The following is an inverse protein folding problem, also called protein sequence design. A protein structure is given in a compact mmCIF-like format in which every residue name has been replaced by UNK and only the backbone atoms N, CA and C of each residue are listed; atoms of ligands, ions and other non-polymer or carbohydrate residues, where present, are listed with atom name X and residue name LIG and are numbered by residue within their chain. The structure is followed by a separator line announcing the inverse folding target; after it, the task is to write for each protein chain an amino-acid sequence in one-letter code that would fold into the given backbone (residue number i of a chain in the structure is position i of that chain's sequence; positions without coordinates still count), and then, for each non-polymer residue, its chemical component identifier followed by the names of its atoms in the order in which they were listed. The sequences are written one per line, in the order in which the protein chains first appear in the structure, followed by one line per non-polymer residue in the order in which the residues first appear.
data_IF_198106612404
#
_entry.id   IF_198106612404
#
_cell.length_a   1.000
_cell.length_b   1.000
_cell.length_c   1.000
_cell.angle_alpha   90.00
_cell.angle_beta   90.00
_cell.angle_gamma   90.00
#
_symmetry.space_group_name_H-M   'P 1'
#
loop_
_entity.id
_entity.type
_entity.pdbx_description
1 polymer ?
#
# COMPACT_ATOMS: atom_id res chain seq x y z
N UNK A 1 0.36 66.05 -0.59
CA UNK A 1 0.05 64.98 0.02
C UNK A 1 0.56 63.95 -1.12
N UNK A 2 1.78 62.88 -0.79
CA UNK A 2 2.31 62.32 -1.84
C UNK A 2 1.74 61.14 -1.80
N UNK A 3 1.20 60.42 -2.53
CA UNK A 3 1.09 58.83 -2.74
C UNK A 3 2.33 58.47 -2.78
N UNK A 4 3.17 57.83 -1.54
CA UNK A 4 4.32 56.69 -1.76
C UNK A 4 3.79 55.26 -2.94
N UNK A 5 4.50 54.95 -4.13
CA UNK A 5 4.85 53.67 -4.60
C UNK A 5 5.75 52.85 -3.60
N UNK A 6 4.90 51.65 -3.44
CA UNK A 6 5.56 50.96 -2.69
C UNK A 6 6.20 49.70 -3.44
N UNK A 7 7.26 49.55 -3.98
CA UNK A 7 7.68 48.77 -5.03
C UNK A 7 7.65 47.32 -3.84
N UNK A 8 7.24 46.01 -5.16
CA UNK A 8 7.14 44.53 -4.32
C UNK A 8 8.46 44.14 -4.25
N UNK A 9 8.25 43.84 -2.68
CA UNK A 9 9.69 43.31 -2.17
C UNK A 9 9.68 41.68 -2.62
N UNK A 10 10.59 41.07 -3.35
CA UNK A 10 10.91 40.12 -3.92
C UNK A 10 10.89 39.35 -2.39
N UNK A 11 10.42 38.50 -1.81
CA UNK A 11 11.19 37.43 -1.06
C UNK A 11 11.68 36.45 -1.21
N UNK A 12 12.79 36.72 -1.75
CA UNK A 12 13.67 35.40 -2.34
C UNK A 12 13.99 34.70 -0.95
N UNK A 13 13.38 34.20 -0.19
CA UNK A 13 13.65 33.69 1.17
C UNK A 13 14.68 32.07 0.63
N UNK A 14 16.08 32.52 0.30
CA UNK A 14 17.40 31.03 0.23
C UNK A 14 16.95 31.19 1.59
N UNK A 15 16.44 29.46 1.59
CA UNK A 15 16.73 28.44 2.19
C UNK A 15 18.41 28.75 2.87
N UNK A 16 18.59 28.62 4.64
CA UNK A 16 19.73 28.56 4.51
C UNK A 16 20.36 27.01 4.58
N UNK A 17 21.66 27.06 3.54
CA UNK A 17 22.24 26.09 3.54
C UNK A 17 22.65 25.53 4.77
N UNK A 18 21.36 24.37 4.90
CA UNK A 18 21.75 22.96 5.98
C UNK A 18 23.44 22.71 5.89
N UNK A 19 24.37 23.45 6.99
CA UNK A 19 25.50 22.75 6.87
C UNK A 19 25.51 21.87 7.84
N UNK A 20 25.69 20.89 7.06
CA UNK A 20 25.89 19.14 7.69
C UNK A 20 27.17 19.54 8.95
N UNK A 21 26.97 18.81 9.96
CA UNK A 21 27.41 19.19 11.40
C UNK A 21 27.96 17.90 11.55
N UNK A 22 29.51 17.94 10.52
CA UNK A 22 30.31 16.73 10.64
C UNK A 22 30.95 16.53 12.16
N UNK A 23 29.89 15.68 13.01
CA UNK A 23 30.29 14.36 14.09
C UNK A 23 29.50 14.01 15.01
N UNK A 24 28.99 12.47 15.10
CA UNK A 24 29.30 11.67 16.13
C UNK A 24 29.11 10.27 15.10
N UNK A 25 30.20 9.31 15.62
CA UNK A 25 30.34 7.98 15.05
C UNK A 25 28.78 7.20 15.88
N UNK A 26 27.75 7.42 14.97
CA UNK A 26 26.74 7.00 15.85
C UNK A 26 27.06 5.34 15.22
N UNK A 27 27.55 4.57 16.34
CA UNK A 27 27.68 3.06 16.14
C UNK A 27 25.95 2.53 16.03
N UNK A 28 25.48 2.60 14.56
CA UNK A 28 23.85 1.74 14.49
C UNK A 28 24.46 0.92 14.99
N UNK A 29 24.15 0.20 16.12
CA UNK A 29 23.41 -1.39 15.71
C UNK A 29 22.55 -1.68 14.98
N UNK A 30 22.48 -2.43 14.03
CA UNK A 30 21.37 -2.79 13.18
C UNK A 30 20.07 -3.58 13.64
N UNK A 31 20.13 -3.97 14.77
CA UNK A 31 18.96 -4.65 15.38
C UNK A 31 18.09 -3.95 16.47
N UNK A 32 18.45 -2.39 16.29
CA UNK A 32 17.30 -1.88 17.02
C UNK A 32 16.36 -1.09 16.36
N UNK A 33 15.20 -1.63 16.13
CA UNK A 33 13.99 -1.32 15.72
C UNK A 33 13.62 0.09 15.09
N UNK A 34 13.76 1.16 13.95
CA UNK A 34 13.78 2.48 13.83
C UNK A 34 13.03 3.12 15.20
N UNK A 35 13.26 4.29 15.50
CA UNK A 35 12.60 5.09 16.02
C UNK A 35 11.54 5.84 15.64
N UNK A 36 12.07 6.46 14.23
CA UNK A 36 11.57 6.88 13.40
C UNK A 36 9.74 5.84 12.74
N UNK A 37 9.89 4.97 12.47
CA UNK A 37 9.02 3.69 12.31
C UNK A 37 8.03 3.77 13.56
N UNK A 38 8.77 3.73 14.81
CA UNK A 38 7.64 3.28 15.98
C UNK A 38 6.67 4.87 16.14
N UNK A 39 7.31 5.82 15.64
CA UNK A 39 6.58 7.46 15.87
C UNK A 39 5.68 6.83 15.02
N UNK A 40 5.97 6.81 14.04
CA UNK A 40 4.86 6.92 12.54
C UNK A 40 3.88 6.56 12.98
N UNK A 41 4.01 4.99 13.51
CA UNK A 41 2.80 3.94 13.43
C UNK A 41 1.75 4.43 14.67
N UNK A 42 2.63 5.38 15.81
CA UNK A 42 1.88 5.56 16.87
C UNK A 42 1.40 6.59 16.43
N UNK A 43 1.27 7.59 15.69
CA UNK A 43 0.60 8.53 14.86
C UNK A 43 -0.71 8.15 14.73
N UNK A 44 -0.95 6.86 13.33
CA UNK A 44 -1.77 6.15 12.88
C UNK A 44 -2.68 5.70 14.05
N UNK A 45 -1.92 5.24 15.30
CA UNK A 45 -2.37 4.18 15.98
C UNK A 45 -3.66 5.72 17.04
N UNK A 46 -3.06 6.34 17.47
CA UNK A 46 -3.66 7.92 18.29
C UNK A 46 -4.57 8.65 17.53
N UNK A 47 -4.46 8.27 16.01
CA UNK A 47 -5.12 8.84 15.26
C UNK A 47 -4.74 10.74 15.37
N UNK A 48 -3.53 11.15 15.80
CA UNK A 48 -3.30 12.14 15.54
C UNK A 48 -2.38 13.22 14.47
N UNK A 49 -3.01 14.14 14.17
CA UNK A 49 -3.03 14.84 13.07
C UNK A 49 -3.37 14.70 11.61
N UNK A 50 -4.04 13.14 12.12
CA UNK A 50 -4.70 12.78 10.73
C UNK A 50 -5.53 14.13 9.87
N UNK A 51 -5.19 13.83 8.39
CA UNK A 51 -5.96 15.11 7.39
C UNK A 51 -6.73 14.46 6.49
N UNK A 52 -6.64 12.88 6.50
CA UNK A 52 -7.81 12.53 5.32
C UNK A 52 -8.30 11.02 6.32
N UNK A 53 -9.15 10.73 5.87
CA UNK A 53 -9.98 9.54 6.07
C UNK A 53 -10.33 8.30 4.72
N UNK A 54 -10.23 7.34 5.04
CA UNK A 54 -10.56 6.22 4.33
C UNK A 54 -12.09 5.37 4.70
N UNK A 55 -12.63 5.36 3.75
CA UNK A 55 -14.20 5.20 3.79
C UNK A 55 -14.27 3.57 3.43
N UNK A 56 -14.38 2.62 4.12
CA UNK A 56 -15.24 1.54 3.49
C UNK A 56 -16.66 1.23 3.91
N UNK A 57 -17.13 0.47 2.93
CA UNK A 57 -18.81 0.22 3.71
C UNK A 57 -19.09 0.02 4.93
N UNK A 58 -18.05 -0.54 5.71
CA UNK A 58 -18.19 -1.05 7.69
C UNK A 58 -17.78 0.24 7.97
N UNK A 59 -16.59 0.62 8.24
CA UNK A 59 -15.31 2.01 8.58
C UNK A 59 -14.46 2.57 7.99
N UNK A 60 -13.98 3.70 9.24
CA UNK A 60 -13.75 4.75 8.25
C UNK A 60 -12.81 4.93 9.04
N UNK A 61 -11.22 5.53 8.58
CA UNK A 61 -9.91 5.14 9.01
C UNK A 61 -9.26 6.43 8.84
N UNK A 62 -8.92 7.34 9.73
CA UNK A 62 -8.34 8.23 9.74
C UNK A 62 -6.97 7.81 9.58
N UNK A 63 -6.28 9.11 8.77
CA UNK A 63 -4.56 8.38 7.98
C UNK A 63 -4.18 10.06 7.69
N UNK A 64 -3.02 10.21 7.08
CA UNK A 64 -2.35 11.50 7.15
C UNK A 64 -1.75 11.18 5.00
N UNK A 65 -2.80 12.34 4.87
CA UNK A 65 -2.34 12.90 3.29
C UNK A 65 -1.05 12.14 2.52
N UNK A 66 0.26 12.67 3.60
CA UNK A 66 1.53 12.72 2.98
C UNK A 66 2.13 11.31 3.13
N UNK A 67 1.93 10.97 4.67
CA UNK A 67 1.96 9.45 4.29
C UNK A 67 1.75 8.30 2.76
N UNK A 68 0.31 8.73 2.53
CA UNK A 68 -0.51 8.26 1.81
C UNK A 68 0.46 8.61 0.23
N UNK A 69 0.56 9.32 -0.14
CA UNK A 69 0.55 9.81 -1.06
C UNK A 69 2.48 9.49 -1.39
N UNK A 70 3.10 9.73 -0.65
CA UNK A 70 4.88 9.02 0.12
C UNK A 70 4.82 7.28 -0.47
N UNK A 71 3.42 6.94 -0.21
CA UNK A 71 3.62 5.54 -0.23
C UNK A 71 3.07 4.97 -1.49
N UNK A 72 2.11 5.65 -1.74
CA UNK A 72 1.49 5.11 -3.54
C UNK A 72 1.35 6.54 -4.23
N UNK A 73 1.88 6.12 -5.34
CA UNK A 73 1.45 7.13 -6.33
C UNK A 73 0.13 7.29 -6.83
N UNK A 74 -0.63 6.24 -6.82
CA UNK A 74 -2.10 7.20 -6.93
C UNK A 74 -2.71 7.52 -6.06
N UNK A 75 -2.87 7.68 -4.87
CA UNK A 75 -2.92 8.06 -3.71
C UNK A 75 -2.33 9.85 -4.00
N UNK A 76 -1.04 9.82 -4.38
CA UNK A 76 -0.61 11.04 -5.14
C UNK A 76 -0.90 11.88 -5.93
N UNK A 77 -1.29 11.13 -6.39
CA UNK A 77 -2.02 11.94 -8.01
C UNK A 77 -3.78 12.31 -7.37
N UNK A 78 -4.59 11.55 -6.78
CA UNK A 78 -5.42 11.40 -6.08
C UNK A 78 -5.22 12.95 -5.57
N UNK A 79 -4.72 13.10 -4.55
CA UNK A 79 -4.52 14.61 -3.84
C UNK A 79 -3.74 15.79 -4.70
N UNK A 80 -3.17 15.41 -5.58
CA UNK A 80 -2.60 16.34 -6.55
C UNK A 80 -3.45 16.89 -7.61
N UNK A 81 -4.51 15.75 -8.38
CA UNK A 81 -5.46 16.26 -8.92
C UNK A 81 -6.48 17.05 -8.54
N UNK A 82 -7.26 17.34 -6.92
CA UNK A 82 -7.98 17.31 -6.36
C UNK A 82 -8.16 18.57 -5.33
N UNK A 83 -7.02 19.65 -5.87
CA UNK A 83 -7.44 21.17 -5.48
C UNK A 83 -9.16 22.03 -5.71
N UNK A 84 -10.18 20.67 -6.50
CA UNK A 84 -11.59 20.82 -6.36
C UNK A 84 -12.04 20.06 -5.12
N UNK A 85 -11.17 19.11 -4.88
CA UNK A 85 -12.27 18.25 -3.59
C UNK A 85 -11.46 18.49 -1.75
N UNK A 86 -10.69 19.90 -1.89
CA UNK A 86 -10.71 20.20 -0.84
C UNK A 86 -11.97 20.07 0.32
N UNK A 87 -13.21 20.19 -0.05
CA UNK A 87 -14.50 19.83 0.46
C UNK A 87 -14.51 18.63 1.14
N UNK A 88 -14.00 17.48 0.64
CA UNK A 88 -14.53 15.78 1.33
C UNK A 88 -12.93 15.45 1.87
N UNK A 89 -12.81 15.11 3.15
CA UNK A 89 -11.72 14.93 4.16
C UNK A 89 -11.91 13.39 3.75
N UNK A 90 -12.66 12.76 2.92
CA UNK A 90 -12.65 11.47 3.15
C UNK A 90 -12.58 10.55 1.52
N UNK A 91 -11.89 9.69 1.36
CA UNK A 91 -11.50 9.17 0.09
C UNK A 91 -12.52 7.70 0.52
N UNK A 92 -13.73 7.58 -0.30
CA UNK A 92 -14.29 5.91 -0.29
C UNK A 92 -13.69 4.89 -0.95
N UNK A 93 -12.99 3.83 -0.26
CA UNK A 93 -12.80 2.43 -0.87
C UNK A 93 -13.98 1.28 -0.72
N UNK A 94 -14.76 1.15 -2.23
CA UNK A 94 -15.86 0.82 -2.04
C UNK A 94 -15.41 -0.99 -2.64
N UNK A 95 -14.17 -1.52 -3.30
CA UNK A 95 -13.89 -2.47 -3.43
C UNK A 95 -12.59 -3.28 -2.75
N UNK A 96 -12.52 -2.58 -1.47
CA UNK A 96 -11.74 -3.68 -0.40
C UNK A 96 -12.62 -3.52 0.84
N UNK A 97 -12.56 -4.56 2.07
CA UNK A 97 -13.14 -4.57 3.06
C UNK A 97 -12.38 -4.02 4.18
N UNK A 98 -12.64 -3.75 5.25
CA UNK A 98 -12.05 -3.52 6.39
C UNK A 98 -10.66 -4.00 6.96
N UNK A 99 -10.23 -5.30 6.73
CA UNK A 99 -9.25 -5.88 6.91
C UNK A 99 -8.21 -5.51 6.07
N UNK A 100 -8.71 -5.46 4.63
CA UNK A 100 -7.68 -5.07 3.63
C UNK A 100 -7.22 -3.91 4.00
N UNK A 101 -8.20 -2.33 4.36
CA UNK A 101 -7.64 -1.02 4.27
C UNK A 101 -6.89 -1.29 5.31
N UNK A 102 -6.97 -1.40 6.59
CA UNK A 102 -6.42 -1.77 7.62
C UNK A 102 -5.00 -2.01 7.82
N UNK A 103 -4.79 -3.27 6.91
CA UNK A 103 -3.68 -4.16 6.47
C UNK A 103 -2.48 -3.37 5.59
N UNK A 104 -3.34 -2.41 4.42
CA UNK A 104 -2.72 -1.83 3.85
C UNK A 104 -2.23 -0.76 4.32
N UNK A 105 -2.92 0.40 5.35
CA UNK A 105 -2.46 1.48 6.26
C UNK A 105 -1.20 0.90 7.09
N UNK A 106 -0.68 -0.58 7.63
CA UNK A 106 -0.15 -0.83 8.60
C UNK A 106 1.21 -0.74 7.74
N UNK A 107 0.95 -1.60 6.44
CA UNK A 107 2.28 -1.60 6.21
C UNK A 107 2.93 -0.32 5.11
N UNK A 108 2.03 0.48 4.80
CA UNK A 108 2.23 2.12 4.45
C UNK A 108 2.97 2.68 5.60
N UNK A 109 3.07 2.32 6.88
CA UNK A 109 3.32 3.13 7.97
C UNK A 109 4.44 2.04 8.61
N UNK A 110 4.81 0.89 8.57
CA UNK A 110 5.63 0.04 9.35
C UNK A 110 6.56 -0.73 8.08
N UNK A 111 5.86 -1.09 7.28
CA UNK A 111 6.70 -2.01 6.02
C UNK A 111 6.31 -3.35 6.77
N UNK A 112 5.24 -3.77 7.24
CA UNK A 112 4.54 -4.52 7.83
C UNK A 112 3.48 -5.58 7.48
N UNK A 113 3.31 -6.65 7.22
CA UNK A 113 2.20 -7.44 6.33
C UNK A 113 0.93 -7.83 7.48
N UNK A 114 1.65 -7.90 8.71
CA UNK A 114 0.71 -8.52 9.81
C UNK A 114 0.53 -10.53 9.40
N UNK A 115 -0.26 -10.34 10.32
CA UNK A 115 -0.64 -12.01 10.05
C UNK A 115 -1.26 -12.21 8.51
N UNK A 116 -0.41 -12.74 7.61
CA UNK A 116 -1.07 -13.69 6.50
C UNK A 116 -2.10 -14.52 6.20
N UNK A 117 -3.03 -14.82 5.85
CA UNK A 117 -3.76 -16.09 5.34
C UNK A 117 -3.91 -15.57 4.02
N UNK A 118 -4.09 -16.84 3.36
CA UNK A 118 -4.41 -17.03 1.95
C UNK A 118 -5.17 -15.60 1.83
N UNK A 119 -6.46 -15.94 2.17
CA UNK A 119 -7.73 -14.62 1.71
C UNK A 119 -6.90 -13.38 1.69
N UNK A 120 -6.56 -13.26 3.08
CA UNK A 120 -6.37 -11.77 3.22
C UNK A 120 -5.18 -11.54 2.22
N UNK A 121 -4.04 -12.65 2.22
CA UNK A 121 -2.97 -11.88 1.18
C UNK A 121 -3.37 -11.50 -0.32
N UNK A 122 -4.36 -12.67 -0.76
CA UNK A 122 -5.42 -12.40 -1.99
C UNK A 122 -5.45 -10.79 -2.03
N UNK A 123 -6.80 -10.41 -1.42
CA UNK A 123 -7.49 -9.22 -1.21
C UNK A 123 -6.20 -8.21 -1.20
N UNK A 124 -5.29 -7.98 0.39
CA UNK A 124 -4.05 -7.24 -0.16
C UNK A 124 -3.32 -7.17 -0.97
N UNK A 125 -2.85 -8.14 -2.06
CA UNK A 125 -2.31 -8.32 -2.94
C UNK A 125 -3.21 -7.41 -4.46
N UNK A 126 -4.28 -7.82 -4.48
CA UNK A 126 -5.11 -6.79 -5.31
C UNK A 126 -5.21 -5.37 -5.28
N UNK A 127 -5.39 -4.98 -3.29
CA UNK A 127 -5.09 -3.75 -2.98
C UNK A 127 -3.95 -3.21 -3.53
N UNK A 128 -2.87 -3.84 -3.00
CA UNK A 128 -1.56 -3.20 -3.50
C UNK A 128 -1.21 -3.03 -4.52
N UNK A 129 -1.83 -3.93 -5.74
CA UNK A 129 -1.72 -3.10 -7.19
C UNK A 129 -2.42 -2.20 -7.43
N UNK A 130 -3.61 -2.55 -7.44
CA UNK A 130 -4.65 -1.02 -7.13
C UNK A 130 -4.03 0.47 -6.87
N UNK A 131 -3.15 0.21 -6.27
CA UNK A 131 -2.68 1.41 -5.52
C UNK A 131 -1.19 1.83 -5.69
N UNK A 132 -0.83 1.29 -6.68
CA UNK A 132 0.37 0.42 -7.04
C UNK A 132 1.56 0.94 -5.95
N UNK A 133 1.49 0.12 -4.90
CA UNK A 133 2.60 -0.19 -3.72
C UNK A 133 3.00 -1.11 -4.27
N UNK A 134 3.79 -1.07 -5.15
CA UNK A 134 4.50 -2.68 -5.49
C UNK A 134 5.58 -3.18 -4.85
N UNK A 135 5.99 -2.68 -3.68
CA UNK A 135 6.79 -3.79 -2.63
C UNK A 135 5.81 -4.45 -1.80
N UNK A 136 4.33 -4.23 -1.36
CA UNK A 136 3.71 -4.94 -1.15
C UNK A 136 3.15 -5.84 -1.63
N UNK A 137 2.56 -5.63 -3.26
CA UNK A 137 2.35 -6.68 -4.00
C UNK A 137 3.64 -7.84 -4.07
N UNK A 138 4.41 -7.37 -4.39
CA UNK A 138 5.75 -8.72 -3.70
C UNK A 138 5.82 -9.21 -2.91
N UNK A 139 5.61 -8.86 -1.78
CA UNK A 139 5.42 -9.70 -0.63
C UNK A 139 4.33 -10.08 -0.40
N UNK A 140 3.00 -9.88 -1.09
CA UNK A 140 1.72 -10.82 -0.89
C UNK A 140 2.24 -11.48 -2.62
N UNK A 141 2.91 -11.45 -3.28
CA UNK A 141 3.07 -12.27 -4.28
C UNK A 141 3.55 -13.37 -3.55
N UNK A 142 4.73 -12.72 -3.26
CA UNK A 142 5.77 -14.33 -2.10
C UNK A 142 5.01 -15.32 -1.53
N UNK A 143 4.20 -14.43 -0.67
CA UNK A 143 3.50 -15.36 0.28
C UNK A 143 2.27 -16.36 -0.62
N UNK A 144 1.79 -15.77 -1.44
CA UNK A 144 1.01 -16.50 -2.46
C UNK A 144 1.72 -17.84 -3.10
N UNK A 145 2.68 -17.58 -3.54
CA UNK A 145 3.91 -18.82 -4.13
C UNK A 145 4.08 -19.12 -3.21
N UNK A 146 4.40 -19.29 -1.79
CA UNK A 146 4.82 -20.64 -0.69
C UNK A 146 3.65 -20.65 -0.15
N UNK A 147 2.42 -20.64 -0.35
CA UNK A 147 1.19 -20.98 0.48
C UNK A 147 0.65 -21.94 -0.80
N UNK A 148 1.36 -22.33 -1.90
CA UNK A 148 -0.32 -22.95 -3.26
C UNK A 148 -0.38 -24.34 -2.36
N UNK A 149 -1.84 -24.60 -2.53
CA UNK A 149 -2.45 -25.65 -2.69
C UNK A 149 -3.10 -26.27 -3.54
N UNK A 150 -3.42 -27.29 -3.63
CA UNK A 150 -4.47 -27.76 -4.55
C UNK A 150 -6.05 -27.51 -4.85
N UNK A 151 -6.11 -26.67 -4.02
CA UNK A 151 -7.77 -26.13 -3.44
C UNK A 151 -7.37 -24.46 -3.84
N UNK A 152 -6.51 -23.67 -4.21
CA UNK A 152 -6.03 -22.14 -4.04
C UNK A 152 -4.95 -22.06 -5.46
N UNK A 153 -4.95 -22.83 -5.89
CA UNK A 153 -4.33 -22.66 -7.43
C UNK A 153 -4.96 -22.28 -8.34
N UNK A 154 -6.43 -22.36 -8.43
CA UNK A 154 -6.80 -21.97 -9.63
C UNK A 154 -7.46 -20.30 -9.45
N UNK A 155 -7.42 -20.29 -8.08
CA UNK A 155 -7.99 -18.61 -7.76
C UNK A 155 -6.29 -18.20 -8.03
N UNK A 156 -5.46 -18.68 -7.47
CA UNK A 156 -4.07 -17.96 -7.83
C UNK A 156 -3.55 -17.56 -9.48
N UNK A 157 -4.26 -18.60 -10.07
CA UNK A 157 -4.13 -18.54 -11.25
C UNK A 157 -5.06 -17.35 -11.99
N UNK A 158 -5.73 -16.95 -11.58
CA UNK A 158 -6.90 -16.26 -11.92
C UNK A 158 -6.30 -14.72 -11.25
N UNK A 159 -6.06 -14.41 -10.14
CA UNK A 159 -5.51 -13.42 -9.73
C UNK A 159 -3.82 -13.12 -10.36
N UNK A 160 -3.10 -13.89 -10.56
CA UNK A 160 -2.41 -13.67 -11.25
C UNK A 160 -2.32 -13.21 -12.59
N UNK A 161 -3.07 -13.69 -13.30
CA UNK A 161 -3.55 -12.74 -14.51
C UNK A 161 -4.47 -11.70 -14.49
N UNK A 162 -5.64 -11.27 -13.66
CA UNK A 162 -5.98 -10.13 -13.86
C UNK A 162 -5.00 -9.18 -13.38
N UNK A 163 -4.25 -9.67 -12.41
CA UNK A 163 -3.11 -8.42 -11.99
C UNK A 163 -1.73 -8.64 -13.01
N UNK A 164 -1.63 -8.85 -13.94
CA UNK A 164 -1.05 -9.25 -15.07
C UNK A 164 0.67 -9.27 -14.42
N UNK A 165 0.47 -10.37 -13.00
CA UNK A 165 2.20 -10.67 -12.88
C UNK A 165 2.06 -11.89 -13.41
N UNK A 166 3.19 -12.06 -14.13
CA UNK A 166 3.78 -13.42 -15.13
C UNK A 166 4.49 -14.51 -14.01
N UNK A 167 5.38 -13.65 -13.16
CA UNK A 167 6.15 -14.61 -12.12
C UNK A 167 5.31 -15.49 -11.51
N UNK A 168 3.62 -14.63 -10.38
CA UNK A 168 2.94 -15.68 -9.82
C UNK A 168 1.65 -16.66 -11.15
N UNK A 169 1.88 -16.31 -12.09
CA UNK A 169 1.07 -16.74 -12.95
C UNK A 169 2.00 -18.03 -14.08
N UNK A 170 3.56 -17.94 -14.07
CA UNK A 170 4.14 -19.08 -14.28
C UNK A 170 4.57 -20.02 -13.16
N UNK A 171 4.67 -19.59 -11.60
CA UNK A 171 4.99 -20.24 -11.04
C UNK A 171 3.77 -20.76 -9.89
N UNK A 172 2.55 -20.70 -10.41
CA UNK A 172 1.42 -21.37 -10.09
C UNK A 172 1.05 -21.92 -11.38
N UNK A 173 1.34 -21.55 -12.72
CA UNK A 173 1.38 -22.68 -13.48
C UNK A 173 1.93 -24.13 -13.64
N UNK A 174 3.13 -23.79 -12.71
CA UNK A 174 4.26 -25.55 -13.01
C UNK A 174 3.62 -26.01 -11.64
N UNK A 175 2.88 -25.37 -10.51
CA UNK A 175 2.39 -25.74 -9.67
C UNK A 175 1.05 -26.76 -10.17
N UNK A 176 0.17 -26.61 -11.30
CA UNK A 176 -0.76 -27.21 -11.33
C UNK A 176 -0.12 -28.14 -12.31
N UNK A 177 0.43 -28.05 -13.51
CA UNK A 177 0.93 -29.03 -13.78
C UNK A 177 1.55 -30.05 -13.28
N UNK A 178 2.47 -30.07 -12.54
CA UNK A 178 3.09 -30.84 -11.17
C UNK A 178 1.47 -31.45 -10.69
N UNK A 179 1.14 -30.46 -10.34
CA UNK A 179 -0.45 -31.48 -9.35
C UNK A 179 -1.84 -31.99 -10.06
N UNK A 180 -1.69 -32.01 -11.81
CA UNK A 180 -2.64 -32.13 -12.30
C UNK A 180 -3.69 -33.45 -12.32
N UNK A 181 -3.12 -34.27 -12.06
CA UNK A 181 -4.15 -35.27 -11.62
C UNK A 181 -5.36 -35.37 -10.47
N UNK A 182 -4.91 -34.20 -9.91
CA UNK A 182 -5.75 -33.27 -8.68
C UNK A 182 -6.52 -32.53 -9.42
N UNK A 183 -5.99 -31.60 -9.60
CA UNK A 183 -6.33 -30.12 -9.84
C UNK A 183 -7.37 -30.20 -10.62
N UNK A 184 -7.24 -31.41 -12.03
CA UNK A 184 -8.25 -31.50 -13.27
C UNK A 184 -9.59 -32.08 -13.01
N UNK A 185 -9.46 -32.78 -11.58
CA UNK A 185 -10.83 -33.24 -11.27
C UNK A 185 -11.50 -32.60 -10.26
N UNK A 186 -11.28 -31.24 -9.61
CA UNK A 186 -11.71 -30.69 -8.85
C UNK A 186 -12.56 -29.64 -9.23
N UNK A 187 -13.40 -29.78 -8.61
CA UNK A 187 -14.59 -28.28 -8.91
C UNK A 187 -13.77 -26.80 -9.23
N UNK A 188 -13.09 -26.52 -8.67
CA UNK A 188 -12.78 -24.92 -8.93
C UNK A 188 -11.67 -25.08 -10.49
N UNK A 189 -11.30 -26.06 -11.02
CA UNK A 189 -10.56 -26.30 -12.11
C UNK A 189 -11.54 -26.24 -13.39
N UNK A 190 -13.09 -27.04 -13.01
CA UNK A 190 -14.28 -27.18 -13.85
C UNK A 190 -14.54 -25.72 -14.21
N UNK A 191 -14.88 -24.84 -13.01
CA UNK A 191 -15.12 -23.30 -12.81
C UNK A 191 -14.56 -22.58 -13.80
N UNK A 192 -13.07 -22.35 -13.14
CA UNK A 192 -12.19 -21.80 -13.99
C UNK A 192 -12.13 -22.27 -15.64
N UNK A 193 -12.47 -23.09 -16.19
CA UNK A 193 -12.28 -23.60 -17.48
C UNK A 193 -13.96 -23.39 -18.28
N UNK A 194 -15.27 -23.28 -17.30
CA UNK A 194 -16.39 -22.38 -17.86
C UNK A 194 -16.87 -20.84 -17.79
N UNK A 195 -15.88 -19.89 -17.17
CA UNK A 195 -15.70 -18.38 -17.43
C UNK A 195 -15.24 -17.71 -18.46
#
# INVERSE_FOLDING_TARGET
MNYGFIPPQTANACLPDLKLAENTTATTNPSAPSVLKRDIELMLHENVLCDVKLRTGAETFPAHWFILSARSPVFRAMFQSDMKEKAQDCIHIEDADADTVRRLLLYMYTDECGDLQWESASLLYAAADKYQILSLKDECSFFLKANLDAANACEALMIADLHHDEHLKSTTSEFILKHAKEIFKSDEWIRLIQN
#
